data_IF_644409349171
#
_entry.id   IF_644409349171
#
_cell.length_a   1.000
_cell.length_b   1.000
_cell.length_c   1.000
_cell.angle_alpha   90.00
_cell.angle_beta   90.00
_cell.angle_gamma   90.00
#
_symmetry.space_group_name_H-M   'P 1'
#
loop_
_entity.id
_entity.type
_entity.pdbx_description
1 polymer ?
#
# COMPACT_ATOMS: atom_id res chain seq x y z
N UNK A 1 -33.71 7.30 -24.62
CA UNK A 1 -32.47 6.61 -24.02
C UNK A 1 -32.88 5.61 -23.10
N UNK A 2 -32.85 4.57 -23.19
CA UNK A 2 -33.34 3.77 -22.64
C UNK A 2 -32.39 3.04 -21.72
N UNK A 3 -32.04 3.37 -20.43
CA UNK A 3 -30.71 2.75 -18.98
C UNK A 3 -30.61 1.18 -19.12
N UNK A 4 -31.22 0.87 -19.86
CA UNK A 4 -31.19 -1.40 -19.96
C UNK A 4 -29.75 -1.42 -20.16
N UNK A 5 -28.62 -0.99 -20.70
CA UNK A 5 -27.29 -1.37 -20.19
C UNK A 5 -26.69 -1.96 -18.73
N UNK A 6 -27.34 -0.83 -18.07
CA UNK A 6 -26.84 -1.01 -16.97
C UNK A 6 -27.34 -1.90 -15.63
N UNK A 7 -29.15 -2.26 -16.14
CA UNK A 7 -29.55 -3.10 -15.00
C UNK A 7 -30.23 -4.46 -15.61
N UNK A 8 -28.97 -5.05 -16.37
CA UNK A 8 -29.15 -6.76 -17.13
C UNK A 8 -28.78 -7.39 -15.94
N UNK A 9 -29.80 -8.34 -16.14
CA UNK A 9 -29.45 -9.72 -15.53
C UNK A 9 -28.37 -10.68 -15.13
N UNK A 10 -27.67 -9.98 -16.10
CA UNK A 10 -26.16 -10.66 -16.44
C UNK A 10 -25.29 -9.59 -16.76
N UNK A 11 -24.34 -9.05 -16.07
CA UNK A 11 -23.13 -8.04 -16.21
C UNK A 11 -22.28 -8.74 -17.03
N UNK A 12 -21.67 -8.33 -17.55
CA UNK A 12 -20.38 -9.17 -17.98
C UNK A 12 -19.19 -9.74 -17.01
N UNK A 13 -18.57 -10.84 -16.92
CA UNK A 13 -18.10 -10.89 -15.80
C UNK A 13 -16.33 -10.76 -16.31
N UNK A 14 -15.58 -11.35 -15.52
CA UNK A 14 -13.95 -11.15 -15.75
C UNK A 14 -13.38 -12.35 -16.89
N UNK A 15 -14.78 -13.04 -17.19
CA UNK A 15 -14.33 -13.76 -18.21
C UNK A 15 -14.98 -13.53 -19.50
N UNK A 16 -15.97 -13.07 -19.48
CA UNK A 16 -16.83 -12.26 -20.57
C UNK A 16 -15.43 -10.96 -21.15
N UNK A 17 -14.63 -10.43 -20.23
CA UNK A 17 -13.51 -9.39 -20.36
C UNK A 17 -12.05 -10.56 -20.89
N UNK A 18 -12.01 -11.02 -20.03
CA UNK A 18 -10.47 -11.74 -20.67
C UNK A 18 -10.30 -12.20 -21.80
N UNK A 19 -11.74 -12.67 -22.51
CA UNK A 19 -11.85 -13.74 -23.82
C UNK A 19 -11.47 -12.02 -24.95
N UNK A 20 -12.29 -10.93 -24.64
CA UNK A 20 -12.21 -10.19 -25.29
C UNK A 20 -11.48 -9.23 -25.91
N UNK A 21 -10.69 -9.30 -24.20
CA UNK A 21 -9.54 -8.58 -23.78
C UNK A 21 -8.13 -9.52 -24.71
N UNK A 22 -8.22 -10.41 -24.57
CA UNK A 22 -7.20 -11.24 -25.19
C UNK A 22 -7.42 -11.46 -26.89
N UNK A 23 -8.46 -11.24 -27.83
CA UNK A 23 -8.89 -11.18 -28.71
C UNK A 23 -7.82 -10.08 -29.37
N UNK A 24 -8.51 -8.77 -28.96
CA UNK A 24 -8.23 -7.68 -28.90
C UNK A 24 -6.53 -7.00 -29.11
N UNK A 25 -6.19 -7.49 -27.73
CA UNK A 25 -4.85 -7.27 -27.83
C UNK A 25 -3.69 -8.29 -28.18
N UNK A 26 -3.68 -9.54 -28.51
CA UNK A 26 -3.05 -10.97 -28.15
C UNK A 26 -2.09 -10.76 -27.10
N UNK A 27 -2.61 -10.19 -26.19
CA UNK A 27 -1.85 -10.99 -24.82
C UNK A 27 -3.07 -12.00 -24.08
N UNK A 28 -2.22 -12.90 -23.72
CA UNK A 28 -2.93 -13.70 -23.45
C UNK A 28 -3.87 -13.96 -21.91
N UNK A 29 -4.90 -13.46 -22.06
CA UNK A 29 -6.10 -13.08 -20.46
C UNK A 29 -6.62 -13.94 -19.86
N UNK A 30 -6.45 -14.60 -18.73
CA UNK A 30 -7.78 -15.28 -18.01
C UNK A 30 -8.61 -14.09 -16.79
N UNK A 31 -10.08 -14.63 -16.29
CA UNK A 31 -10.26 -14.03 -15.88
C UNK A 31 -9.74 -13.51 -14.28
N UNK A 32 -8.74 -14.51 -14.10
CA UNK A 32 -8.23 -14.60 -12.69
C UNK A 32 -6.84 -13.10 -12.81
N UNK A 33 -6.54 -12.72 -14.27
CA UNK A 33 -5.51 -11.93 -14.62
C UNK A 33 -6.41 -10.22 -14.62
N UNK A 34 -7.43 -10.75 -15.24
CA UNK A 34 -8.54 -9.38 -14.91
C UNK A 34 -8.45 -8.88 -14.20
N UNK A 35 -9.45 -10.04 -12.36
CA UNK A 35 -9.47 -9.36 -11.64
C UNK A 35 -8.47 -9.34 -11.09
N UNK A 36 -7.52 -9.66 -11.16
CA UNK A 36 -5.81 -9.23 -10.36
C UNK A 36 -5.23 -7.81 -10.92
N UNK A 37 -5.63 -7.06 -12.58
CA UNK A 37 -5.52 -6.01 -12.75
C UNK A 37 -6.58 -5.21 -12.40
N UNK A 38 -7.79 -5.27 -11.88
CA UNK A 38 -8.41 -4.55 -11.02
C UNK A 38 -8.65 -4.28 -9.46
N UNK A 39 -7.89 -5.39 -9.02
CA UNK A 39 -7.05 -5.24 -7.87
C UNK A 39 -5.86 -4.50 -7.83
N UNK A 40 -4.95 -4.49 -8.67
CA UNK A 40 -3.95 -3.59 -8.90
C UNK A 40 -3.93 -2.14 -9.30
N UNK A 41 -5.00 -1.95 -9.79
CA UNK A 41 -5.66 -0.41 -9.96
C UNK A 41 -5.99 -0.10 -8.99
N UNK A 42 -7.03 -0.83 -8.11
CA UNK A 42 -7.55 0.35 -6.98
C UNK A 42 -6.20 -0.04 -5.55
N UNK A 43 -5.24 -0.67 -6.04
CA UNK A 43 -4.25 -0.55 -5.11
C UNK A 43 -3.25 -0.15 -5.50
N UNK A 44 -3.12 0.59 -6.86
CA UNK A 44 -2.55 1.82 -7.09
C UNK A 44 -2.60 2.94 -6.49
N UNK A 45 -4.05 3.37 -6.40
CA UNK A 45 -5.13 4.60 -6.22
C UNK A 45 -4.91 4.89 -4.75
N UNK A 46 -4.98 3.51 -3.87
CA UNK A 46 -4.97 3.50 -2.76
C UNK A 46 -3.02 3.79 -2.19
N UNK A 47 -2.40 4.14 -2.59
CA UNK A 47 -1.10 4.33 -2.80
C UNK A 47 -0.69 5.72 -2.96
N UNK A 48 -1.42 6.34 -4.22
CA UNK A 48 -1.88 7.93 -4.25
C UNK A 48 -2.21 8.55 -2.95
N UNK A 49 -3.62 8.25 -2.90
CA UNK A 49 -4.42 8.30 -2.15
C UNK A 49 -3.73 8.75 -0.18
N UNK A 50 -2.84 7.65 -0.01
CA UNK A 50 -2.19 7.69 1.19
C UNK A 50 -1.20 8.81 1.22
N UNK A 51 -0.45 9.09 0.01
CA UNK A 51 0.52 10.13 -0.70
C UNK A 51 -0.32 11.42 0.02
N UNK A 52 -1.70 11.43 -0.26
CA UNK A 52 -2.23 12.77 -0.20
C UNK A 52 -2.48 13.11 0.73
N UNK A 53 -2.48 11.73 1.98
CA UNK A 53 -2.55 12.02 3.62
C UNK A 53 -4.20 11.08 3.77
N UNK A 54 -4.67 10.78 3.03
CA UNK A 54 -6.20 9.82 3.22
C UNK A 54 -5.67 8.60 3.74
N UNK A 55 -6.26 8.07 4.54
CA UNK A 55 -6.18 6.65 5.52
C UNK A 55 -7.44 5.96 5.91
N UNK A 56 -7.60 5.30 7.46
CA UNK A 56 -8.31 4.56 7.53
C UNK A 56 -9.49 5.27 8.54
N UNK A 57 -8.89 6.17 8.32
CA UNK A 57 -10.17 7.11 9.39
C UNK A 57 -10.97 8.12 7.99
N UNK A 58 -10.47 7.98 7.02
CA UNK A 58 -11.00 8.77 5.67
C UNK A 58 -12.09 7.94 5.31
N UNK A 59 -11.62 6.67 5.36
CA UNK A 59 -12.73 5.24 5.11
C UNK A 59 -13.96 5.34 5.97
N UNK A 60 -14.72 6.01 6.10
CA UNK A 60 -15.92 5.89 6.39
C UNK A 60 -17.23 6.69 5.65
N UNK A 61 -18.61 6.94 6.46
CA UNK A 61 -19.55 7.46 5.91
C UNK A 61 -20.17 8.67 6.24
N UNK A 62 -21.06 9.40 5.84
CA UNK A 62 -21.61 10.25 6.49
C UNK A 62 -22.07 9.91 7.78
N UNK A 63 -21.59 11.10 8.95
CA UNK A 63 -22.16 10.76 10.11
C UNK A 63 -23.59 10.80 10.09
N UNK A 64 -24.24 11.22 9.64
CA UNK A 64 -25.76 11.01 10.06
C UNK A 64 -26.29 9.60 9.57
N UNK A 65 -25.11 9.14 8.68
CA UNK A 65 -26.06 7.44 8.61
C UNK A 65 -26.11 6.58 9.81
N UNK A 66 -24.73 7.07 10.76
CA UNK A 66 -24.71 6.62 12.45
C UNK A 66 -25.43 7.14 13.40
N UNK A 67 -26.32 8.58 13.33
CA UNK A 67 -27.00 9.13 14.04
C UNK A 67 -28.46 9.10 13.54
N UNK A 68 -28.90 9.15 12.49
CA UNK A 68 -30.49 9.46 12.18
C UNK A 68 -30.69 8.27 11.61
N UNK A 69 -31.62 7.76 12.03
CA UNK A 69 -32.28 6.25 10.84
C UNK A 69 -33.16 6.64 10.11
N UNK A 70 -33.31 6.01 8.92
CA UNK A 70 -34.25 6.08 8.18
C UNK A 70 -35.14 6.71 8.36
N UNK A 71 -35.54 7.80 7.30
CA UNK A 71 -37.03 8.36 7.61
C UNK A 71 -37.95 8.08 7.13
N UNK A 72 -38.27 7.23 6.31
CA UNK A 72 -39.50 6.07 5.87
C UNK A 72 -39.06 5.25 4.96
N UNK A 73 -40.31 4.36 5.15
CA UNK A 73 -40.05 2.88 4.15
C UNK A 73 -39.96 2.30 5.59
N UNK A 74 -39.75 0.61 4.49
CA UNK A 74 -39.88 -0.62 5.78
C UNK A 74 -38.48 -0.84 6.34
N UNK A 75 -37.30 -0.04 6.29
CA UNK A 75 -36.43 -0.24 7.63
C UNK A 75 -36.17 1.21 8.14
N UNK A 76 -37.51 1.89 8.29
CA UNK A 76 -37.85 3.53 9.00
C UNK A 76 -37.13 3.42 10.51
N UNK A 77 -36.44 4.26 11.03
CA UNK A 77 -35.66 4.50 11.82
C UNK A 77 -34.47 3.61 12.38
N UNK A 78 -33.89 2.55 11.34
CA UNK A 78 -32.85 2.07 10.90
C UNK A 78 -31.36 2.87 10.89
N UNK A 79 -30.41 2.22 11.08
CA UNK A 79 -29.33 3.40 11.14
C UNK A 79 -28.46 2.52 11.22
N UNK A 80 -26.81 2.76 10.90
CA UNK A 80 -25.93 1.71 10.90
C UNK A 80 -25.09 2.07 12.43
N UNK A 81 -24.82 0.36 12.94
CA UNK A 81 -24.11 0.47 14.29
C UNK A 81 -22.54 0.78 14.09
N UNK A 82 -21.93 1.77 14.20
CA UNK A 82 -20.39 2.01 14.39
C UNK A 82 -19.59 0.87 14.49
N UNK A 83 -19.80 -0.22 15.78
CA UNK A 83 -19.02 -1.17 16.04
C UNK A 83 -19.26 -2.51 14.82
N UNK A 84 -20.59 -2.72 14.12
CA UNK A 84 -20.67 -3.51 13.03
C UNK A 84 -19.78 -2.85 11.84
N UNK A 85 -20.06 -1.31 11.70
CA UNK A 85 -19.61 -1.16 10.34
C UNK A 85 -17.69 -1.03 10.55
N UNK A 86 -16.77 -0.72 11.96
CA UNK A 86 -15.61 -0.85 11.66
C UNK A 86 -14.88 -2.27 11.31
N UNK A 87 -15.86 -3.13 12.29
CA UNK A 87 -15.72 -4.70 12.16
C UNK A 87 -16.10 -5.22 10.32
N UNK A 88 -16.75 -4.51 9.83
CA UNK A 88 -16.92 -4.45 8.41
C UNK A 88 -15.94 -4.42 7.50
N UNK A 89 -15.15 -3.30 8.04
CA UNK A 89 -13.95 -2.41 7.19
C UNK A 89 -12.72 -3.30 7.50
N UNK A 90 -12.83 -3.85 8.49
CA UNK A 90 -11.69 -4.29 8.71
C UNK A 90 -11.46 -5.96 8.21
N UNK A 91 -12.97 -6.44 8.41
CA UNK A 91 -13.30 -7.74 6.99
C UNK A 91 -13.02 -7.12 5.75
N UNK A 92 -13.41 -6.23 5.20
CA UNK A 92 -13.26 -5.89 3.71
C UNK A 92 -11.54 -5.47 3.53
N UNK A 93 -11.35 -4.77 4.51
CA UNK A 93 -9.14 -4.86 4.21
C UNK A 93 -8.35 -6.44 4.12
N UNK A 94 -9.12 -7.56 4.64
CA UNK A 94 -8.36 -8.59 4.97
C UNK A 94 -9.03 -9.38 3.97
N UNK A 95 -10.02 -9.03 3.62
CA UNK A 95 -10.45 -9.91 2.11
C UNK A 95 -9.85 -9.45 0.77
N UNK A 96 -9.69 -7.92 1.00
CA UNK A 96 -9.06 -7.69 -0.16
C UNK A 96 -7.74 -7.23 -0.61
N UNK A 97 -6.75 -8.12 0.54
CA UNK A 97 -5.21 -8.16 0.34
C UNK A 97 -4.44 -6.66 1.10
N UNK A 98 -5.69 -5.58 2.01
CA UNK A 98 -5.43 -4.57 2.28
C UNK A 98 -4.64 -5.15 4.36
N UNK A 99 -3.83 -4.17 4.32
CA UNK A 99 -3.21 -3.81 5.96
C UNK A 99 -4.05 -3.01 6.62
N UNK A 100 -4.31 -3.01 8.20
CA UNK A 100 -4.87 -2.25 8.56
C UNK A 100 -5.03 -0.84 8.53
N UNK A 101 -3.84 -0.65 8.01
CA UNK A 101 -3.99 0.88 7.08
C UNK A 101 -4.15 1.56 5.93
N UNK A 102 -5.01 0.41 5.16
CA UNK A 102 -5.79 0.28 4.52
C UNK A 102 -5.16 0.45 3.01
N UNK A 103 -3.70 -0.18 3.27
CA UNK A 103 -2.73 -0.69 2.07
C UNK A 103 -2.39 -1.82 1.47
N UNK A 104 -2.03 -1.88 0.25
CA UNK A 104 -1.61 -3.18 -0.25
C UNK A 104 -0.86 -3.81 0.86
N UNK A 105 -1.01 -5.49 1.29
CA UNK A 105 0.43 -5.62 1.78
C UNK A 105 1.48 -5.81 1.30
N UNK A 106 2.78 -5.81 1.83
CA UNK A 106 3.91 -5.71 1.60
C UNK A 106 4.37 -5.94 0.49
N UNK A 107 3.89 -7.49 0.45
CA UNK A 107 4.81 -8.02 -0.93
C UNK A 107 4.09 -7.66 -2.02
N UNK A 108 2.43 -7.66 -2.21
CA UNK A 108 2.07 -7.40 -3.26
C UNK A 108 2.30 -5.59 -3.45
N UNK A 109 2.25 -4.77 -2.47
CA UNK A 109 3.02 -3.45 -2.60
C UNK A 109 3.99 -3.20 -3.49
N UNK A 110 5.27 -3.50 -3.14
CA UNK A 110 6.35 -3.82 -3.29
C UNK A 110 6.65 -3.80 -4.92
N UNK A 111 5.16 -4.74 -5.16
CA UNK A 111 5.51 -5.00 -6.65
C UNK A 111 4.83 -4.35 -7.40
N UNK A 112 3.51 -3.73 -6.81
CA UNK A 112 2.96 -2.34 -7.46
C UNK A 112 3.75 -1.41 -7.93
N UNK A 113 4.25 -0.86 -7.12
CA UNK A 113 5.64 0.21 -6.97
C UNK A 113 6.74 -0.19 -8.05
N UNK A 114 6.87 -1.35 -8.27
CA UNK A 114 8.19 -1.68 -9.10
C UNK A 114 7.97 -1.85 -10.69
N UNK A 115 6.51 -1.83 -10.41
CA UNK A 115 5.85 -1.97 -12.15
C UNK A 115 5.58 -0.73 -12.37
N UNK A 116 5.46 0.51 -11.47
CA UNK A 116 5.03 1.16 -11.53
C UNK A 116 5.72 2.33 -11.90
N UNK A 117 6.84 2.62 -10.88
CA UNK A 117 7.95 3.23 -10.67
C UNK A 117 9.44 2.79 -11.90
N UNK A 118 9.14 1.35 -12.08
CA UNK A 118 10.55 0.90 -12.47
C UNK A 118 11.66 0.41 -11.54
N UNK A 119 11.61 0.83 -10.42
CA UNK A 119 12.57 1.18 -8.99
C UNK A 119 11.57 0.50 -7.29
N UNK A 120 12.48 -0.19 -6.64
CA UNK A 120 11.30 -0.60 -5.43
C UNK A 120 12.60 -0.68 -4.88
N UNK A 121 12.95 -0.06 -3.57
CA UNK A 121 13.96 -0.58 -2.24
C UNK A 121 12.76 -0.34 -1.06
N UNK A 122 12.82 -1.79 -0.19
CA UNK A 122 12.39 -1.86 0.87
C UNK A 122 12.89 -1.51 1.97
N UNK A 123 12.91 -0.68 2.68
CA UNK A 123 13.56 0.13 3.79
C UNK A 123 12.68 -0.80 5.33
N UNK A 124 13.02 -0.85 6.28
CA UNK A 124 13.06 -1.62 7.46
C UNK A 124 13.71 -1.11 8.82
N UNK A 125 13.14 -0.45 9.69
CA UNK A 125 13.03 0.07 10.58
C UNK A 125 12.86 -1.17 11.71
N UNK A 126 13.98 -1.39 12.44
CA UNK A 126 13.56 -2.96 13.13
C UNK A 126 12.44 -2.06 14.67
N UNK A 127 11.82 -2.55 15.53
CA UNK A 127 11.42 -2.06 16.82
C UNK A 127 12.27 -1.67 17.33
N UNK A 128 12.09 -0.51 18.08
CA UNK A 128 13.08 0.67 19.35
C UNK A 128 12.03 0.60 20.35
N UNK A 129 13.09 0.78 21.83
CA UNK A 129 12.24 1.00 22.73
C UNK A 129 11.07 1.68 22.82
N UNK A 130 11.04 3.37 22.23
CA UNK A 130 10.04 4.06 22.15
C UNK A 130 9.39 4.11 20.20
N UNK A 131 9.40 3.34 20.07
CA UNK A 131 9.26 3.61 18.37
C UNK A 131 9.17 2.18 17.92
N UNK A 132 7.60 2.01 17.17
CA UNK A 132 7.29 0.37 16.54
C UNK A 132 8.11 -0.09 15.37
N UNK A 133 8.30 -1.37 14.72
CA UNK A 133 8.50 -1.02 14.01
C UNK A 133 7.97 -0.62 12.28
N UNK A 134 8.51 -0.32 11.73
CA UNK A 134 7.89 0.33 10.73
C UNK A 134 8.73 -0.33 9.29
N UNK A 135 8.33 -0.46 8.35
CA UNK A 135 8.94 -0.63 6.27
C UNK A 135 7.88 0.45 5.72
N UNK A 136 9.05 1.18 5.15
CA UNK A 136 8.26 1.66 3.88
C UNK A 136 9.46 1.97 3.13
N UNK A 137 8.70 2.31 1.42
CA UNK A 137 9.21 1.66 0.48
C UNK A 137 9.60 2.82 -0.72
N UNK A 138 10.63 2.81 -1.16
CA UNK A 138 11.32 3.62 -1.68
C UNK A 138 11.27 4.09 -3.12
N UNK A 139 10.14 4.47 -4.11
CA UNK A 139 10.17 4.07 -5.80
C UNK A 139 11.09 5.26 -6.39
N UNK A 140 11.91 5.86 -6.12
CA UNK A 140 12.96 6.51 -6.73
C UNK A 140 14.74 5.90 -7.07
N UNK A 141 14.78 5.98 -8.22
CA UNK A 141 15.89 5.37 -8.30
C UNK A 141 17.00 5.91 -6.94
N UNK A 142 18.03 5.70 -6.61
CA UNK A 142 19.32 6.10 -5.93
C UNK A 142 20.42 5.23 -6.40
N UNK A 143 21.82 5.46 -6.43
CA UNK A 143 23.08 5.33 -7.02
C UNK A 143 23.43 4.75 -5.22
N UNK A 144 23.43 5.16 -4.36
CA UNK A 144 24.16 4.29 -2.89
C UNK A 144 23.02 4.75 -1.76
N UNK A 145 23.87 3.91 -0.65
CA UNK A 145 23.43 3.97 0.65
C UNK A 145 23.18 5.89 0.95
N UNK A 146 24.25 6.58 0.82
CA UNK A 146 23.92 7.78 0.78
C UNK A 146 22.92 8.72 0.60
N UNK A 147 22.55 8.52 -0.87
CA UNK A 147 21.68 8.84 -1.61
C UNK A 147 20.20 8.57 -1.20
N UNK A 148 20.08 7.06 -1.04
CA UNK A 148 19.15 6.27 0.11
C UNK A 148 18.85 6.99 1.04
N UNK A 149 19.50 7.25 1.65
CA UNK A 149 19.18 8.13 3.23
C UNK A 149 18.47 9.45 3.20
N UNK A 150 19.05 10.50 1.83
CA UNK A 150 18.59 11.73 1.78
C UNK A 150 17.40 11.52 1.52
N UNK A 151 16.84 10.41 0.52
CA UNK A 151 15.45 10.50 -0.65
C UNK A 151 14.66 9.93 0.76
N UNK A 152 14.90 9.02 2.09
CA UNK A 152 14.53 8.72 2.70
C UNK A 152 13.87 9.89 3.81
N UNK A 153 15.04 10.71 3.93
CA UNK A 153 14.39 12.19 4.69
C UNK A 153 13.99 13.00 4.23
N UNK A 154 13.61 12.92 2.77
CA UNK A 154 12.96 13.87 1.82
C UNK A 154 11.63 13.73 2.26
N UNK A 155 11.28 12.23 2.47
CA UNK A 155 9.89 11.45 2.02
C UNK A 155 9.32 11.05 3.47
N UNK A 156 9.96 11.01 4.60
CA UNK A 156 9.94 10.37 5.64
C UNK A 156 10.85 11.34 6.77
N UNK A 157 10.10 12.27 6.69
CA UNK A 157 11.33 13.70 7.84
C UNK A 157 11.00 13.02 9.09
N UNK A 158 9.77 12.54 9.73
CA UNK A 158 9.49 11.56 11.03
C UNK A 158 10.61 10.59 11.73
N UNK A 159 11.16 10.17 10.36
CA UNK A 159 11.93 8.89 10.42
C UNK A 159 13.54 9.61 10.85
N UNK A 160 13.88 10.55 10.53
CA UNK A 160 15.18 11.18 10.28
C UNK A 160 16.19 11.11 11.52
N UNK A 161 15.73 10.34 12.91
CA UNK A 161 16.56 10.45 13.85
C UNK A 161 16.93 8.38 14.02
N UNK A 162 15.72 8.23 13.08
CA UNK A 162 16.30 6.74 13.22
C UNK A 162 17.46 6.41 11.78
N UNK A 163 17.36 7.49 10.67
CA UNK A 163 18.36 7.80 9.66
C UNK A 163 19.48 8.51 9.68
N UNK A 164 20.01 8.82 10.91
CA UNK A 164 21.34 9.29 11.42
C UNK A 164 22.35 8.44 11.30
N UNK A 165 23.28 9.10 10.72
CA UNK A 165 24.35 7.88 10.36
C UNK A 165 25.13 7.49 11.48
N UNK A 166 25.50 8.70 12.03
CA UNK A 166 26.08 8.53 13.33
C UNK A 166 25.14 6.95 14.26
N UNK A 167 24.43 7.18 14.54
CA UNK A 167 23.44 6.63 15.60
C UNK A 167 22.80 5.10 14.83
N UNK A 168 23.30 4.98 12.97
CA UNK A 168 21.92 4.07 12.38
C UNK A 168 23.51 3.41 11.37
N UNK A 169 23.46 2.19 11.33
CA UNK A 169 23.93 1.17 10.71
C UNK A 169 23.04 1.03 9.75
N UNK A 170 23.75 1.10 8.47
CA UNK A 170 22.37 0.58 7.37
C UNK A 170 23.16 -1.35 7.13
N UNK A 171 22.43 -2.26 6.80
CA UNK A 171 22.40 -3.75 6.78
C UNK A 171 21.34 -3.98 4.91
N UNK A 172 22.57 -4.23 4.64
CA UNK A 172 21.79 -4.13 3.11
C UNK A 172 22.01 -6.02 2.28
N UNK A 173 20.65 -6.32 1.86
CA UNK A 173 20.11 -7.46 1.68
C UNK A 173 21.31 -8.34 2.69
N UNK A 174 20.75 -8.71 3.73
CA UNK A 174 21.63 -9.03 5.03
C UNK A 174 23.22 -8.91 5.42
N UNK A 175 23.85 -8.34 4.59
CA UNK A 175 24.93 -7.80 4.79
C UNK A 175 25.16 -6.54 5.56
N UNK A 176 25.84 -6.47 6.81
CA UNK A 176 26.17 -5.46 7.46
C UNK A 176 27.10 -4.75 6.84
N UNK A 177 26.72 -3.12 6.67
CA UNK A 177 28.26 -1.62 5.98
C UNK A 177 28.56 -0.92 7.09
N UNK A 178 29.58 -1.23 7.45
CA UNK A 178 30.58 -0.90 8.22
C UNK A 178 30.93 0.71 8.02
N UNK A 179 31.33 0.58 6.70
CA UNK A 179 31.96 1.85 6.63
C UNK A 179 31.37 2.08 4.28
N UNK A 180 31.69 2.91 3.74
CA UNK A 180 31.58 2.96 2.20
C UNK A 180 30.38 3.39 1.60
N UNK A 181 29.46 3.60 2.94
CA UNK A 181 28.28 3.59 2.07
C UNK A 181 27.88 4.63 0.29
N UNK A 182 28.91 5.25 0.49
CA UNK A 182 28.43 6.11 -0.93
C UNK A 182 29.29 5.18 -2.04
N UNK A 183 30.29 4.10 -1.56
CA UNK A 183 30.75 3.04 -2.36
C UNK A 183 29.38 2.08 -2.59
N UNK A 184 28.39 1.88 -1.79
CA UNK A 184 27.69 0.96 -1.43
C UNK A 184 26.15 1.00 -2.55
N UNK A 185 26.10 0.31 -3.66
CA UNK A 185 25.59 0.36 -4.95
C UNK A 185 24.04 -0.12 -4.28
N UNK A 186 22.79 0.59 -4.23
CA UNK A 186 21.54 0.46 -4.23
C UNK A 186 20.45 -0.26 -5.38
N UNK A 187 20.05 -1.08 -5.67
CA UNK A 187 19.65 -1.69 -6.89
C UNK A 187 18.14 -1.67 -6.39
N UNK A 188 17.07 -1.76 -7.24
CA UNK A 188 16.01 -2.09 -7.74
C UNK A 188 15.72 -3.77 -7.15
N UNK A 189 14.76 -3.41 -6.24
CA UNK A 189 14.20 -5.14 -5.58
C UNK A 189 15.60 -4.95 -4.07
N UNK A 190 16.33 -4.02 -3.89
CA UNK A 190 16.93 -4.39 -2.94
C UNK A 190 16.41 -4.07 -1.24
N UNK A 191 16.72 -4.49 -0.55
CA UNK A 191 15.77 -4.58 1.35
C UNK A 191 16.86 -4.05 1.72
N UNK A 192 16.97 -2.97 2.30
CA UNK A 192 17.60 -2.45 3.55
C UNK A 192 16.67 -2.13 4.54
N UNK A 193 18.16 -2.40 6.13
CA UNK A 193 17.64 -1.79 7.31
C UNK A 193 18.02 -0.95 7.64
N UNK A 194 17.82 -0.23 8.77
CA UNK A 194 18.81 0.86 9.36
C UNK A 194 18.66 0.67 10.83
N UNK A 195 19.37 -0.08 11.62
CA UNK A 195 19.54 -0.82 13.05
C UNK A 195 20.34 0.43 13.69
N UNK A 196 20.28 0.39 15.35
CA UNK A 196 20.87 1.47 15.80
C UNK A 196 22.01 0.64 16.37
N UNK A 197 23.28 1.70 16.05
CA UNK A 197 24.45 1.34 16.27
C UNK A 197 25.25 0.76 17.46
N UNK A 198 24.21 1.33 18.44
CA UNK A 198 24.88 1.28 20.30
C UNK A 198 24.65 0.30 21.01
N UNK A 199 23.40 -0.47 20.07
CA UNK A 199 22.90 -2.15 21.09
C UNK A 199 24.55 -3.15 20.78
N UNK A 200 25.55 -2.42 21.29
CA UNK A 200 26.78 -3.54 21.58
C UNK A 200 26.97 -3.14 22.83
N UNK A 201 26.16 -3.94 23.99
CA UNK A 201 26.67 -4.24 25.43
C UNK A 201 26.63 -5.49 25.37
#
# INVERSE_FOLDING_TARGET
FNTWLFNSPSLPDCNDFAVQLSRLTGIDMTAATVEAAGANINGLERLLNHRLGLGPADDTVPQRWFQEGASDGPYQGERLDPIAFEALKGRFYEVSGLTEKGLPQPQWREALVRAAAGFAVTVDFPREAEQPAETVLLDEPVADLVELRIALLRHYPALAGRLDSELSMAVLNGQTILSGERATTVRDGDRVSFINAITGG
#
